data_IF_969415075450
#
_entry.id   IF_969415075450
#
_cell.length_a   1.000
_cell.length_b   1.000
_cell.length_c   1.000
_cell.angle_alpha   90.00
_cell.angle_beta   90.00
_cell.angle_gamma   90.00
#
_symmetry.space_group_name_H-M   'P 1'
#
loop_
_entity.id
_entity.type
_entity.pdbx_description
1 polymer ?
#
# COMPACT_ATOMS: atom_id res chain seq x y z
N UNK A 1 -29.68 15.62 -13.17
CA UNK A 1 -28.74 15.41 -12.50
C UNK A 1 -28.99 14.71 -11.36
N UNK A 2 -29.75 15.45 -10.23
CA UNK A 2 -29.63 14.98 -8.76
C UNK A 2 -30.23 13.64 -8.49
N UNK A 3 -31.21 12.92 -9.38
CA UNK A 3 -31.21 11.47 -9.96
C UNK A 3 -30.41 10.55 -10.25
N UNK A 4 -29.66 11.12 -10.85
CA UNK A 4 -28.28 10.50 -11.12
C UNK A 4 -27.61 10.71 -10.10
N UNK A 5 -27.32 11.38 -9.39
CA UNK A 5 -25.96 11.72 -8.59
C UNK A 5 -26.70 10.54 -7.29
N UNK A 6 -28.28 10.43 -7.25
CA UNK A 6 -28.68 9.37 -6.25
C UNK A 6 -28.43 8.08 -6.91
N UNK A 7 -28.57 7.54 -7.99
CA UNK A 7 -28.68 6.27 -8.54
C UNK A 7 -27.15 6.37 -8.29
N UNK A 8 -25.86 6.85 -8.74
CA UNK A 8 -24.76 6.45 -8.41
C UNK A 8 -24.15 6.19 -6.45
N UNK A 9 -25.29 7.06 -5.97
CA UNK A 9 -24.79 6.69 -4.51
C UNK A 9 -25.80 5.24 -4.16
N UNK A 10 -26.94 5.56 -4.49
CA UNK A 10 -27.52 3.88 -4.28
C UNK A 10 -26.73 2.98 -4.73
N UNK A 11 -26.07 2.81 -6.00
CA UNK A 11 -25.29 1.48 -6.54
C UNK A 11 -24.27 1.08 -5.97
N UNK A 12 -23.42 2.36 -5.29
CA UNK A 12 -22.28 2.12 -4.26
C UNK A 12 -22.63 1.56 -3.18
N UNK A 13 -23.42 2.27 -2.46
CA UNK A 13 -24.34 0.97 -1.09
C UNK A 13 -24.97 -0.11 -1.43
N UNK A 14 -25.12 -0.35 -2.46
CA UNK A 14 -25.77 -1.64 -3.25
C UNK A 14 -24.77 -2.71 -3.67
N UNK A 15 -23.86 -2.27 -3.81
CA UNK A 15 -22.40 -3.02 -4.18
C UNK A 15 -21.78 -3.42 -3.00
N UNK A 16 -21.61 -2.90 -2.03
CA UNK A 16 -20.88 -2.78 -0.84
C UNK A 16 -21.73 -3.87 0.14
N UNK A 17 -23.36 -3.31 -0.24
CA UNK A 17 -24.42 -4.39 0.99
C UNK A 17 -24.55 -5.87 -0.04
N UNK A 18 -24.29 -5.71 -1.37
CA UNK A 18 -24.32 -7.29 -2.24
C UNK A 18 -23.30 -7.66 -1.93
N UNK A 19 -22.27 -7.42 -1.70
CA UNK A 19 -20.74 -8.54 -1.40
C UNK A 19 -20.93 -9.04 -0.16
N UNK A 20 -21.29 -8.34 1.03
CA UNK A 20 -21.79 -8.76 2.46
C UNK A 20 -23.15 -10.20 2.24
N UNK A 21 -24.08 -9.82 1.54
CA UNK A 21 -25.48 -10.88 1.20
C UNK A 21 -24.61 -11.91 0.32
N UNK A 22 -24.13 -11.80 -0.88
CA UNK A 22 -24.11 -12.81 -1.75
C UNK A 22 -23.48 -14.06 -1.52
N UNK A 23 -22.61 -14.03 -0.53
CA UNK A 23 -21.96 -15.14 0.27
C UNK A 23 -23.09 -16.10 1.41
N UNK A 24 -23.88 -15.33 1.87
CA UNK A 24 -24.82 -15.66 2.86
C UNK A 24 -26.12 -16.47 2.15
N UNK A 25 -26.73 -16.02 1.02
CA UNK A 25 -28.06 -16.22 0.77
C UNK A 25 -27.92 -17.11 -0.46
N UNK A 26 -27.13 -16.99 -1.49
CA UNK A 26 -26.92 -18.28 -2.43
C UNK A 26 -26.13 -18.98 -2.57
N UNK A 27 -25.45 -19.92 -1.42
CA UNK A 27 -25.43 -21.01 -1.03
C UNK A 27 -26.58 -22.21 -1.20
N UNK A 28 -27.41 -21.52 -0.83
CA UNK A 28 -28.59 -22.48 -0.53
C UNK A 28 -29.62 -22.88 -1.89
N UNK A 29 -29.49 -22.03 -2.84
CA UNK A 29 -30.31 -22.19 -4.12
C UNK A 29 -29.56 -22.76 -5.61
N UNK A 30 -30.49 -23.57 -6.52
CA UNK A 30 -30.22 -24.21 -6.93
C UNK A 30 -29.54 -23.25 -8.31
N UNK A 31 -28.63 -24.14 -9.47
CA UNK A 31 -27.56 -23.39 -10.32
C UNK A 31 -28.61 -22.48 -11.42
N UNK A 32 -30.08 -22.12 -11.70
CA UNK A 32 -30.37 -22.00 -12.38
C UNK A 32 -30.76 -19.89 -11.79
N UNK A 33 -30.71 -20.46 -10.50
CA UNK A 33 -31.02 -18.97 -9.60
C UNK A 33 -30.02 -18.28 -9.71
N UNK A 34 -28.69 -19.12 -9.90
CA UNK A 34 -27.47 -18.26 -10.28
C UNK A 34 -26.68 -17.31 -11.22
N UNK A 35 -27.52 -17.96 -12.53
CA UNK A 35 -27.65 -17.88 -13.51
C UNK A 35 -28.21 -16.33 -13.88
N UNK A 36 -29.50 -16.23 -13.54
CA UNK A 36 -30.06 -14.96 -13.51
C UNK A 36 -29.54 -14.23 -12.92
N UNK A 37 -29.40 -14.11 -11.61
CA UNK A 37 -28.51 -13.27 -10.92
C UNK A 37 -27.40 -12.25 -11.41
N UNK A 38 -26.43 -13.74 -12.15
CA UNK A 38 -25.75 -13.30 -12.50
C UNK A 38 -25.73 -12.17 -14.09
N UNK A 39 -26.56 -12.80 -15.35
CA UNK A 39 -27.23 -12.06 -15.39
C UNK A 39 -27.67 -10.78 -15.43
N UNK A 40 -28.62 -10.33 -14.41
CA UNK A 40 -29.25 -9.14 -13.80
C UNK A 40 -27.71 -7.91 -13.34
N UNK A 41 -26.49 -9.04 -12.89
CA UNK A 41 -25.48 -8.28 -12.25
C UNK A 41 -24.93 -7.67 -13.72
N UNK A 42 -24.38 -8.78 -14.86
CA UNK A 42 -23.92 -7.90 -15.63
C UNK A 42 -24.95 -7.38 -16.64
N UNK A 43 -25.91 -6.87 -16.73
CA UNK A 43 -26.93 -5.58 -17.08
C UNK A 43 -26.64 -4.90 -16.84
N UNK A 44 -26.87 -4.48 -15.41
CA UNK A 44 -26.55 -3.83 -14.14
C UNK A 44 -25.08 -2.76 -14.22
N UNK A 45 -23.97 -3.80 -14.43
CA UNK A 45 -22.65 -3.35 -15.09
C UNK A 45 -23.22 -2.19 -16.18
N UNK A 46 -23.22 -3.03 -16.90
CA UNK A 46 -23.78 -2.21 -18.43
C UNK A 46 -24.49 -1.03 -18.42
N UNK A 47 -25.23 -1.16 -18.16
CA UNK A 47 -26.53 0.32 -17.48
C UNK A 47 -25.37 1.20 -17.12
N UNK A 48 -24.65 0.96 -16.42
CA UNK A 48 -23.66 1.80 -15.30
C UNK A 48 -22.70 2.46 -16.29
N UNK A 49 -21.97 1.43 -16.77
CA UNK A 49 -21.11 2.22 -17.37
C UNK A 49 -21.19 2.72 -18.74
N UNK A 50 -22.44 2.49 -18.86
CA UNK A 50 -23.34 3.56 -20.07
C UNK A 50 -23.49 5.21 -19.25
N UNK A 51 -24.03 4.94 -18.28
CA UNK A 51 -24.13 6.17 -17.83
C UNK A 51 -23.24 6.43 -17.37
N UNK A 52 -22.02 6.30 -16.54
CA UNK A 52 -20.75 6.78 -16.85
C UNK A 52 -20.24 7.59 -17.58
N UNK A 53 -20.40 7.16 -19.46
CA UNK A 53 -20.02 7.70 -20.41
C UNK A 53 -20.58 8.96 -20.89
N UNK A 54 -21.85 9.33 -20.23
CA UNK A 54 -22.57 10.90 -20.22
C UNK A 54 -21.52 11.84 -19.73
N UNK A 55 -20.05 11.23 -18.59
CA UNK A 55 -19.20 12.54 -17.89
C UNK A 55 -18.14 12.61 -19.43
N UNK A 56 -18.40 11.82 -20.66
CA UNK A 56 -17.41 12.15 -22.10
C UNK A 56 -17.78 13.73 -22.38
N UNK A 57 -19.11 14.10 -22.17
CA UNK A 57 -18.99 15.34 -22.27
C UNK A 57 -18.31 16.46 -22.08
N UNK A 58 -17.50 16.15 -20.73
CA UNK A 58 -16.22 16.66 -20.06
C UNK A 58 -15.12 16.70 -21.19
N UNK A 59 -14.38 17.65 -21.26
CA UNK A 59 -13.11 17.39 -22.27
C UNK A 59 -12.34 16.76 -21.27
N UNK A 60 -10.74 16.39 -21.88
CA UNK A 60 -10.03 15.35 -21.22
C UNK A 60 -9.37 16.97 -21.22
N UNK A 61 -8.91 17.03 -20.19
CA UNK A 61 -7.90 18.72 -20.12
C UNK A 61 -6.54 17.91 -19.98
N UNK A 62 -5.71 18.34 -20.69
CA UNK A 62 -4.49 17.94 -21.24
C UNK A 62 -3.67 17.65 -19.93
N UNK A 63 -3.11 18.52 -19.32
CA UNK A 63 -2.43 19.12 -18.19
C UNK A 63 -3.29 18.33 -16.42
N UNK A 64 -4.24 17.63 -16.76
CA UNK A 64 -4.56 17.51 -15.66
C UNK A 64 -4.22 15.77 -14.97
N UNK A 65 -4.04 15.95 -13.55
CA UNK A 65 -3.66 14.58 -13.56
C UNK A 65 -4.58 14.42 -11.83
N UNK A 66 -4.96 12.98 -12.24
CA UNK A 66 -6.10 12.67 -10.45
C UNK A 66 -5.30 11.42 -9.93
N UNK A 67 -5.14 11.83 -8.90
CA UNK A 67 -4.73 10.94 -7.89
C UNK A 67 -5.18 10.20 -6.87
N UNK A 68 -5.26 8.91 -6.13
CA UNK A 68 -5.55 7.89 -5.55
C UNK A 68 -5.07 7.24 -5.03
N UNK A 69 -5.08 6.77 -3.28
CA UNK A 69 -4.70 6.29 -2.77
C UNK A 69 -5.17 5.87 -1.94
N UNK A 70 -4.61 3.97 -1.62
CA UNK A 70 -5.36 3.18 -1.05
C UNK A 70 -7.76 2.78 -1.17
N UNK A 71 -7.73 3.00 -2.53
CA UNK A 71 -9.05 3.27 -2.84
C UNK A 71 -9.80 4.55 -2.22
N UNK A 72 -8.91 5.91 -1.87
CA UNK A 72 -9.33 7.08 -2.15
C UNK A 72 -9.36 6.97 -0.39
N UNK A 73 -8.60 5.97 0.36
CA UNK A 73 -8.79 6.05 2.10
C UNK A 73 -7.63 6.83 2.68
N UNK A 74 -6.51 7.57 2.42
CA UNK A 74 -5.36 7.94 2.88
C UNK A 74 -4.53 8.54 1.94
N UNK A 75 -4.13 10.06 2.43
CA UNK A 75 -3.27 10.41 1.23
C UNK A 75 -1.36 10.12 1.92
N UNK A 76 -1.07 9.16 1.31
CA UNK A 76 0.30 8.45 1.55
C UNK A 76 1.01 7.49 0.20
N UNK A 77 1.92 7.01 0.31
CA UNK A 77 2.53 5.59 -0.29
C UNK A 77 3.23 6.59 -1.83
N UNK A 78 3.20 6.24 -3.06
CA UNK A 78 3.50 6.42 -4.43
C UNK A 78 2.99 7.44 -5.08
N UNK A 79 1.83 7.31 -4.65
CA UNK A 79 0.84 8.58 -5.44
C UNK A 79 1.15 9.84 -4.93
N UNK A 80 1.07 9.77 -3.28
CA UNK A 80 1.49 11.22 -2.58
C UNK A 80 2.77 11.32 -2.54
N UNK A 81 3.59 10.88 -2.89
CA UNK A 81 5.28 11.32 -3.48
C UNK A 81 5.58 12.37 -4.78
N UNK A 82 4.64 11.28 -6.00
CA UNK A 82 4.52 12.01 -7.19
C UNK A 82 4.00 12.83 -7.23
N UNK A 83 2.74 12.79 -6.37
CA UNK A 83 1.62 14.26 -6.40
C UNK A 83 2.67 15.77 -5.41
N UNK A 84 3.40 15.46 -4.73
CA UNK A 84 4.61 16.43 -3.89
C UNK A 84 5.67 16.79 -4.89
N UNK A 85 6.06 16.17 -5.45
CA UNK A 85 7.42 16.26 -6.91
C UNK A 85 6.50 17.16 -7.53
N UNK A 86 5.20 16.34 -8.29
CA UNK A 86 4.75 17.55 -9.57
C UNK A 86 4.48 18.82 -9.28
N UNK A 87 3.56 18.96 -7.51
CA UNK A 87 3.49 20.26 -6.95
C UNK A 87 4.65 21.28 -6.62
N UNK A 88 5.87 20.43 -6.68
CA UNK A 88 6.81 21.53 -6.04
C UNK A 88 7.53 22.22 -7.26
N UNK A 89 7.74 21.18 -8.18
CA UNK A 89 8.53 21.33 -9.55
C UNK A 89 8.02 22.14 -10.76
N UNK A 90 6.93 21.65 -11.12
CA UNK A 90 5.98 21.80 -12.20
C UNK A 90 5.00 22.38 -11.99
N UNK A 91 5.12 23.26 -10.88
CA UNK A 91 3.26 24.16 -10.36
C UNK A 91 2.31 24.74 -11.73
N UNK A 92 2.72 25.14 -11.96
CA UNK A 92 2.02 25.90 -13.46
C UNK A 92 2.00 24.80 -14.59
N UNK A 93 2.58 23.96 -14.92
CA UNK A 93 2.60 22.67 -15.78
C UNK A 93 0.62 21.48 -15.82
N UNK A 94 1.06 21.22 -14.00
CA UNK A 94 0.08 20.04 -13.52
C UNK A 94 -1.13 20.74 -12.95
N UNK A 95 -2.28 20.32 -13.21
CA UNK A 95 -3.47 20.46 -12.47
C UNK A 95 -3.34 19.33 -11.68
N UNK A 96 -3.55 19.25 -10.06
CA UNK A 96 -3.50 18.05 -9.42
C UNK A 96 -4.66 17.97 -8.75
N UNK A 97 -5.12 16.48 -8.94
CA UNK A 97 -6.72 16.52 -8.24
C UNK A 97 -6.31 15.27 -7.59
N UNK A 98 -7.13 15.33 -5.77
CA UNK A 98 -6.76 14.03 -5.14
C UNK A 98 -8.53 13.34 -5.33
N UNK A 99 -8.61 12.18 -5.04
CA UNK A 99 -9.78 11.61 -4.60
C UNK A 99 -9.53 11.20 -3.41
N UNK A 100 -10.96 11.59 -2.55
CA UNK A 100 -10.79 11.06 -0.86
C UNK A 100 -12.03 10.61 -0.65
N UNK A 101 -12.00 9.27 -0.05
CA UNK A 101 -13.10 8.66 1.27
C UNK A 101 -12.84 10.42 2.54
N UNK A 102 -14.19 11.38 2.39
CA UNK A 102 -14.07 12.29 3.50
C UNK A 102 -13.21 13.16 2.97
N UNK A 103 -13.20 14.03 1.75
CA UNK A 103 -12.15 14.85 0.86
C UNK A 103 -12.26 16.06 1.45
N UNK A 104 -13.50 16.49 2.70
CA UNK A 104 -13.07 17.63 3.48
C UNK A 104 -12.00 17.55 4.33
N UNK A 105 -11.58 16.17 4.69
CA UNK A 105 -10.60 16.27 5.57
C UNK A 105 -9.04 16.46 5.17
N UNK A 106 -9.09 16.50 3.68
CA UNK A 106 -7.91 16.53 3.10
C UNK A 106 -7.79 18.37 2.61
N UNK A 107 -8.53 18.90 2.95
CA UNK A 107 -8.66 20.44 2.13
C UNK A 107 -7.34 21.37 2.15
N UNK A 108 -6.76 20.92 3.46
CA UNK A 108 -5.44 21.34 3.79
C UNK A 108 -4.39 21.32 2.49
N UNK A 109 -4.42 20.51 1.56
CA UNK A 109 -3.91 19.86 0.91
C UNK A 109 -3.23 21.04 -0.48
N UNK A 110 -4.36 21.92 -0.46
CA UNK A 110 -4.64 23.14 -1.86
C UNK A 110 -3.50 23.50 -0.99
N UNK A 111 -2.72 24.15 0.36
CA UNK A 111 -1.73 25.31 0.61
C UNK A 111 -0.16 23.70 -0.01
N UNK A 112 -0.51 23.04 -0.48
CA UNK A 112 0.43 22.00 -0.83
C UNK A 112 0.66 21.49 -2.38
N UNK A 113 -0.14 22.53 -3.05
CA UNK A 113 -0.22 22.65 -4.57
C UNK A 113 -1.57 21.51 -5.27
N UNK A 114 -1.75 21.16 -4.17
CA UNK A 114 -3.33 20.26 -4.59
C UNK A 114 -4.24 21.13 -5.11
N UNK A 115 -4.34 21.19 -6.26
CA UNK A 115 -5.78 22.17 -7.26
C UNK A 115 -7.12 22.14 -6.43
N UNK A 116 -7.51 20.53 -6.59
CA UNK A 116 -8.82 20.27 -5.70
C UNK A 116 -8.19 18.86 -4.93
N UNK A 117 -9.77 18.95 -3.47
CA UNK A 117 -10.27 17.07 -3.38
C UNK A 117 -11.60 16.94 -3.79
N UNK A 118 -11.53 15.66 -4.11
CA UNK A 118 -13.09 15.09 -4.57
C UNK A 118 -13.26 14.20 -3.95
N UNK A 119 -14.24 13.88 -3.55
CA UNK A 119 -15.09 12.77 -2.91
C UNK A 119 -14.96 11.59 -3.52
N UNK A 120 -14.88 11.26 -3.53
CA UNK A 120 -15.20 9.54 -3.85
C UNK A 120 -16.52 9.12 -4.19
N UNK A 121 -16.27 8.58 -5.25
CA UNK A 121 -17.93 7.62 -5.88
C UNK A 121 -19.06 9.00 -5.81
N UNK A 122 -18.75 10.61 -6.09
CA UNK A 122 -19.58 11.50 -6.43
C UNK A 122 -19.58 12.22 -7.86
N UNK A 123 -20.82 12.57 -8.20
CA UNK A 123 -20.05 13.34 -9.73
C UNK A 123 -19.32 13.99 -9.95
N UNK A 124 -18.42 14.81 -9.10
CA UNK A 124 -17.38 15.42 -9.29
C UNK A 124 -16.16 14.72 -9.06
N UNK A 125 -15.93 13.56 -8.23
CA UNK A 125 -15.44 12.11 -8.61
C UNK A 125 -15.24 11.83 -10.63
N UNK A 126 -16.49 11.66 -10.67
CA UNK A 126 -16.49 10.57 -12.24
C UNK A 126 -16.25 11.90 -13.19
N UNK A 127 -16.91 12.85 -12.80
CA UNK A 127 -16.13 14.35 -13.63
C UNK A 127 -14.66 14.50 -13.88
N UNK A 128 -13.97 14.63 -13.00
CA UNK A 128 -12.79 14.64 -12.29
C UNK A 128 -11.55 13.18 -13.51
N UNK A 129 -11.91 12.17 -12.76
CA UNK A 129 -11.63 10.63 -13.48
C UNK A 129 -12.16 10.59 -14.46
N UNK A 130 -12.83 10.92 -15.13
CA UNK A 130 -12.99 11.11 -16.85
C UNK A 130 -12.41 12.24 -17.58
N UNK A 131 -12.26 13.25 -17.00
CA UNK A 131 -11.29 14.14 -18.25
C UNK A 131 -10.19 14.74 -17.70
N UNK A 132 -9.47 13.87 -16.66
CA UNK A 132 -7.70 13.90 -16.78
C UNK A 132 -7.27 13.01 -17.33
N UNK A 133 -5.85 13.65 -17.77
CA UNK A 133 -5.66 13.08 -18.69
C UNK A 133 -4.34 12.18 -18.15
N UNK A 134 -4.02 11.75 -17.08
CA UNK A 134 -3.30 10.68 -16.31
C UNK A 134 -3.94 10.52 -15.26
N UNK A 135 -4.05 9.04 -14.60
CA UNK A 135 -4.90 8.79 -13.55
C UNK A 135 -3.61 7.77 -12.51
N UNK A 136 -3.26 8.19 -11.59
CA UNK A 136 -2.49 7.63 -10.85
C UNK A 136 -3.14 6.87 -9.94
N UNK A 137 -2.98 6.11 -9.27
CA UNK A 137 -3.10 4.88 -8.04
C UNK A 137 -2.57 3.80 -7.24
N UNK A 138 -2.51 3.67 -6.10
CA UNK A 138 -1.49 2.54 -5.63
C UNK A 138 -2.18 0.93 -5.49
N UNK A 139 -3.26 0.89 -5.14
CA UNK A 139 -3.88 -0.60 -4.98
C UNK A 139 -4.84 -0.82 -6.54
N UNK A 140 -5.95 -0.99 -6.27
CA UNK A 140 -6.93 -1.41 -7.48
C UNK A 140 -7.46 -0.16 -8.34
N UNK A 141 -7.19 -0.54 -9.60
CA UNK A 141 -7.84 1.04 -10.29
C UNK A 141 -9.38 0.51 -10.68
N UNK A 142 -10.35 1.49 -10.05
CA UNK A 142 -11.48 1.44 -10.25
C UNK A 142 -12.87 0.80 -11.49
N UNK A 143 -11.98 -0.23 -11.79
CA UNK A 143 -12.80 -1.08 -12.75
C UNK A 143 -14.37 -0.87 -13.23
N UNK A 144 -14.94 -0.70 -12.65
CA UNK A 144 -16.07 0.14 -13.67
C UNK A 144 -16.15 2.03 -13.75
N UNK A 145 -14.53 2.24 -13.92
CA UNK A 145 -14.42 3.65 -14.56
C UNK A 145 -14.56 3.48 -15.66
N UNK A 146 -15.35 3.79 -17.11
CA UNK A 146 -14.65 3.93 -18.80
C UNK A 146 -14.02 4.57 -18.78
N UNK A 147 -12.74 4.72 -18.75
CA UNK A 147 -11.68 5.05 -19.14
C UNK A 147 -11.31 5.45 -21.13
N UNK A 148 -11.56 6.47 -21.24
CA UNK A 148 -11.00 7.04 -22.68
C UNK A 148 -9.68 6.41 -22.96
N UNK A 149 -9.59 6.21 -24.43
CA UNK A 149 -8.45 5.60 -25.02
C UNK A 149 -7.15 6.91 -25.06
N UNK A 150 -8.12 8.02 -24.55
CA UNK A 150 -6.72 9.48 -24.63
C UNK A 150 -6.22 9.49 -23.45
N UNK A 151 -6.98 8.64 -22.42
CA UNK A 151 -6.09 9.04 -20.97
C UNK A 151 -5.27 7.67 -20.57
N UNK A 152 -4.33 7.95 -19.89
CA UNK A 152 -3.34 7.26 -19.08
C UNK A 152 -3.53 7.18 -17.87
N UNK A 153 -3.44 5.39 -17.62
CA UNK A 153 -3.93 5.10 -15.85
C UNK A 153 -2.06 4.48 -15.35
N UNK A 154 -1.96 4.63 -14.45
CA UNK A 154 -0.94 4.77 -13.84
C UNK A 154 -0.94 3.91 -13.10
N UNK A 155 -0.99 1.98 -12.56
CA UNK A 155 -0.94 1.57 -10.99
C UNK A 155 0.75 1.47 -10.53
N UNK A 156 0.71 2.13 -9.06
CA UNK A 156 2.37 2.19 -9.03
C UNK A 156 1.96 1.47 -7.88
N UNK A 157 1.23 0.49 -7.53
CA UNK A 157 1.46 -0.71 -6.16
C UNK A 157 1.81 0.07 -5.07
N UNK A 158 1.81 -0.76 -4.62
CA UNK A 158 2.24 -0.02 -2.44
C UNK A 158 2.94 -1.55 -2.02
N UNK A 159 4.06 -2.34 -2.67
CA UNK A 159 4.88 -3.12 -1.75
C UNK A 159 6.26 -3.07 -2.79
N UNK A 160 7.60 -3.42 -1.91
CA UNK A 160 8.20 -3.69 -2.82
C UNK A 160 8.64 -5.15 -2.41
N UNK A 161 9.37 -5.65 -3.55
CA UNK A 161 10.18 -6.98 -3.73
C UNK A 161 9.11 -8.13 -4.17
N UNK A 162 9.27 -9.42 -4.25
CA UNK A 162 8.55 -10.14 -4.83
C UNK A 162 8.96 -11.32 -3.50
N UNK A 163 7.52 -10.86 -2.58
CA UNK A 163 7.46 -11.89 -1.02
C UNK A 163 6.45 -13.01 -1.21
N UNK A 164 5.21 -12.15 -1.16
CA UNK A 164 4.01 -13.20 -0.83
C UNK A 164 2.92 -13.11 -2.42
N UNK A 165 2.67 -14.50 -2.62
CA UNK A 165 2.19 -14.65 -3.86
C UNK A 165 0.38 -14.12 -3.83
N UNK A 166 0.59 -13.32 -4.79
CA UNK A 166 -0.15 -12.10 -4.84
C UNK A 166 -1.44 -12.43 -5.58
N UNK A 167 -2.71 -11.90 -5.44
CA UNK A 167 -3.80 -12.10 -6.54
C UNK A 167 -4.13 -13.44 -6.79
N UNK A 168 -3.51 -13.57 -8.15
CA UNK A 168 -3.78 -14.83 -9.33
C UNK A 168 -2.69 -16.04 -9.36
N UNK A 169 -1.98 -15.54 -8.68
CA UNK A 169 -0.71 -16.39 -7.79
C UNK A 169 -1.03 -17.05 -6.30
N UNK A 170 -1.76 -16.34 -5.76
CA UNK A 170 -2.03 -16.93 -4.86
C UNK A 170 -3.50 -18.04 -4.84
N UNK A 171 -3.09 -19.36 -4.11
CA UNK A 171 -3.71 -20.53 -4.02
C UNK A 171 -5.19 -20.20 -3.63
N UNK A 172 -5.18 -19.22 -2.49
CA UNK A 172 -6.73 -19.31 -1.76
C UNK A 172 -7.64 -17.86 -2.96
N UNK A 173 -7.11 -17.68 -4.25
CA UNK A 173 -7.68 -16.49 -4.50
C UNK A 173 -9.40 -16.43 -4.68
N UNK A 174 -10.30 -16.33 -4.92
CA UNK A 174 -11.63 -16.52 -5.19
C UNK A 174 -12.31 -15.88 -6.58
N UNK A 175 -13.36 -16.85 -7.72
CA UNK A 175 -12.99 -16.68 -8.75
C UNK A 175 -13.66 -15.22 -8.95
N UNK A 176 -14.21 -14.66 -8.16
CA UNK A 176 -15.03 -13.16 -8.08
C UNK A 176 -13.92 -11.90 -8.17
N UNK A 177 -13.00 -12.37 -7.61
CA UNK A 177 -10.82 -11.36 -7.01
C UNK A 177 -10.52 -11.49 -8.42
N UNK A 178 -10.68 -13.02 -8.99
CA UNK A 178 -9.86 -13.43 -9.86
C UNK A 178 -9.82 -12.65 -11.87
N UNK A 179 -11.82 -12.17 -11.52
CA UNK A 179 -12.16 -11.41 -12.99
C UNK A 179 -12.09 -10.13 -12.64
N UNK A 180 -12.26 -9.73 -11.21
CA UNK A 180 -12.30 -7.92 -11.17
C UNK A 180 -10.86 -7.84 -11.20
N UNK A 181 -9.43 -8.69 -11.35
CA UNK A 181 -7.89 -8.52 -11.33
C UNK A 181 -7.70 -8.28 -12.65
N UNK A 182 -8.64 -9.59 -13.53
CA UNK A 182 -8.10 -8.97 -15.10
C UNK A 182 -8.79 -8.24 -15.78
N UNK A 183 -10.16 -7.09 -15.33
CA UNK A 183 -10.97 -5.94 -15.73
C UNK A 183 -9.64 -5.16 -15.09
N UNK A 184 -9.30 -5.34 -13.70
CA UNK A 184 -7.71 -4.03 -13.31
C UNK A 184 -6.77 -3.90 -14.60
N UNK A 185 -6.27 -5.19 -14.57
CA UNK A 185 -5.31 -5.12 -15.35
C UNK A 185 -5.34 -4.81 -17.31
N UNK A 186 -6.57 -4.81 -17.80
CA UNK A 186 -7.14 -4.49 -18.87
C UNK A 186 -7.12 -3.01 -18.72
N UNK A 187 -7.60 -2.84 -18.11
CA UNK A 187 -7.77 -0.84 -17.89
C UNK A 187 -6.45 -0.45 -17.06
N UNK A 188 -5.37 -0.43 -17.12
CA UNK A 188 -4.26 -0.58 -16.51
C UNK A 188 -2.95 -0.27 -17.75
N UNK A 189 -2.51 1.32 -18.06
CA UNK A 189 -1.82 1.15 -19.42
C UNK A 189 -0.24 0.84 -18.30
N UNK A 190 0.09 1.34 -17.95
CA UNK A 190 1.58 1.75 -16.58
C UNK A 190 1.55 1.11 -15.37
N UNK A 191 2.36 0.29 -15.02
CA UNK A 191 2.72 -0.60 -13.96
C UNK A 191 4.20 -0.50 -13.67
N UNK A 192 4.29 0.04 -12.52
CA UNK A 192 5.16 0.48 -11.51
C UNK A 192 6.20 -0.94 -11.34
N UNK A 193 7.53 -0.96 -11.28
CA UNK A 193 8.14 -2.03 -10.66
C UNK A 193 9.63 -1.61 -9.83
N UNK A 194 9.51 -2.55 -9.09
CA UNK A 194 10.56 -2.53 -8.00
C UNK A 194 11.71 -3.11 -7.98
N UNK A 195 11.65 -4.12 -8.71
CA UNK A 195 12.73 -5.34 -9.07
C UNK A 195 12.76 -5.92 -10.26
N UNK A 196 13.83 -6.90 -10.84
CA UNK A 196 13.22 -7.94 -11.86
C UNK A 196 12.18 -9.15 -11.55
N UNK A 197 12.43 -9.40 -10.03
CA UNK A 197 11.65 -10.30 -9.30
C UNK A 197 10.09 -9.98 -9.29
N UNK A 198 10.07 -8.56 -8.78
CA UNK A 198 8.40 -7.88 -8.97
C UNK A 198 8.02 -8.27 -10.32
N UNK A 199 8.85 -7.74 -11.26
CA UNK A 199 8.69 -7.26 -12.66
C UNK A 199 7.71 -8.79 -13.08
N UNK A 200 8.66 -9.85 -13.22
CA UNK A 200 8.44 -11.26 -13.25
C UNK A 200 7.31 -11.94 -12.51
N UNK A 201 7.26 -12.05 -11.32
CA UNK A 201 5.90 -12.68 -10.58
C UNK A 201 4.98 -11.88 -10.37
N UNK A 202 4.96 -10.36 -10.22
CA UNK A 202 4.04 -9.97 -9.50
C UNK A 202 3.26 -8.84 -10.56
N UNK A 203 4.18 -7.99 -11.48
CA UNK A 203 3.19 -7.38 -12.42
C UNK A 203 2.97 -8.35 -13.89
N UNK A 204 3.89 -8.94 -14.04
CA UNK A 204 3.27 -10.26 -15.33
C UNK A 204 2.41 -11.43 -14.69
N UNK A 205 3.08 -12.05 -14.16
CA UNK A 205 2.34 -12.89 -13.06
C UNK A 205 0.87 -12.69 -12.21
N UNK A 206 1.29 -12.48 -11.40
CA UNK A 206 0.10 -12.17 -10.12
C UNK A 206 -1.13 -10.89 -10.75
N UNK A 207 -0.74 -9.82 -11.43
CA UNK A 207 -1.67 -8.85 -11.52
C UNK A 207 -1.86 -8.89 -13.56
N UNK A 208 -1.22 -9.99 -13.82
CA UNK A 208 -1.20 -10.60 -15.34
C UNK A 208 -1.52 -9.19 -16.06
N UNK A 209 -0.52 -8.18 -16.01
CA UNK A 209 -0.43 -6.75 -16.57
C UNK A 209 0.58 -7.37 -17.87
N UNK A 210 -0.44 -6.90 -19.22
CA UNK A 210 0.07 -6.84 -20.31
C UNK A 210 0.88 -5.64 -20.83
N UNK A 211 0.70 -4.24 -20.15
CA UNK A 211 1.30 -3.13 -20.94
C UNK A 211 2.47 -2.83 -20.69
N UNK A 212 3.33 -1.16 -20.38
CA UNK A 212 4.26 -0.78 -19.96
C UNK A 212 4.51 -1.32 -18.35
N UNK A 213 5.96 -2.02 -18.36
CA UNK A 213 6.31 -1.57 -17.33
C UNK A 213 7.22 -0.52 -16.74
N UNK A 214 7.21 0.07 -16.06
CA UNK A 214 8.70 0.96 -15.62
C UNK A 214 9.23 0.72 -14.40
N UNK A 215 10.74 0.14 -14.60
CA UNK A 215 11.33 -0.70 -14.26
C UNK A 215 12.27 0.32 -13.46
N UNK A 216 11.74 1.31 -12.50
CA UNK A 216 12.32 2.49 -11.82
C UNK A 216 12.87 2.46 -10.09
N UNK A 217 12.00 1.66 -9.70
CA UNK A 217 11.81 1.41 -8.18
C UNK A 217 10.57 2.31 -7.41
N UNK A 218 10.13 2.45 -6.26
CA UNK A 218 9.37 2.83 -5.77
C UNK A 218 9.30 4.11 -5.29
N UNK A 219 8.62 5.19 -6.13
CA UNK A 219 8.31 6.60 -5.81
C UNK A 219 8.48 6.79 -3.99
N UNK A 220 7.75 5.98 -2.87
CA UNK A 220 7.95 6.03 -1.68
C UNK A 220 9.06 5.60 -1.12
N UNK A 221 9.79 5.15 -1.80
CA UNK A 221 11.12 4.35 -1.46
C UNK A 221 12.21 5.44 -1.46
N UNK A 222 11.94 6.36 -2.61
CA UNK A 222 13.26 7.25 -2.51
C UNK A 222 14.14 7.73 -1.45
N UNK A 223 13.22 8.10 -0.51
CA UNK A 223 13.32 9.19 0.15
C UNK A 223 14.10 8.54 1.68
N UNK A 224 13.69 7.07 1.64
CA UNK A 224 14.63 5.77 2.21
C UNK A 224 15.90 5.81 1.81
N UNK A 225 16.03 5.79 0.04
CA UNK A 225 17.61 5.59 -0.07
C UNK A 225 17.96 7.09 0.10
N UNK A 226 17.70 7.96 -0.17
CA UNK A 226 18.14 9.41 -0.12
C UNK A 226 18.22 10.29 1.09
N UNK A 227 18.26 9.57 2.50
CA UNK A 227 17.64 10.06 3.78
C UNK A 227 18.96 10.75 4.08
N UNK A 228 18.82 12.26 3.87
CA UNK A 228 20.59 12.43 3.92
C UNK A 228 20.06 13.76 5.07
N UNK A 229 19.01 14.18 5.64
CA UNK A 229 18.60 15.57 6.38
C UNK A 229 17.63 15.22 7.60
N UNK A 230 16.89 13.50 8.25
CA UNK A 230 15.98 13.33 8.94
C UNK A 230 14.89 14.20 9.47
N UNK A 231 14.49 15.20 8.53
CA UNK A 231 13.48 16.09 8.55
C UNK A 231 12.24 15.09 9.32
N UNK A 232 11.85 13.92 8.19
CA UNK A 232 11.17 13.39 8.78
C UNK A 232 11.10 12.47 10.17
N UNK A 233 12.05 11.96 10.44
CA UNK A 233 12.58 11.45 11.77
C UNK A 233 11.93 12.14 12.96
N UNK A 234 12.97 13.33 12.77
CA UNK A 234 12.92 14.33 13.95
C UNK A 234 11.08 15.16 14.03
N UNK A 235 10.47 15.32 12.71
CA UNK A 235 8.79 15.14 13.21
C UNK A 235 8.04 14.36 13.16
N UNK A 236 8.62 12.77 13.86
CA UNK A 236 7.75 11.98 14.17
C UNK A 236 7.86 11.59 15.26
N UNK A 237 9.10 12.34 15.75
CA UNK A 237 9.89 12.19 17.10
C UNK A 237 8.96 13.48 18.12
N UNK A 238 8.95 14.85 17.43
CA UNK A 238 7.90 15.64 17.68
C UNK A 238 6.72 15.41 18.35
N UNK A 239 6.16 14.99 16.94
CA UNK A 239 5.00 14.81 16.68
C UNK A 239 4.05 13.64 18.04
N UNK A 240 5.37 12.40 18.31
CA UNK A 240 4.32 11.80 19.14
C UNK A 240 5.05 11.89 20.67
N UNK A 241 5.92 12.76 20.36
CA UNK A 241 6.68 13.37 22.13
C UNK A 241 7.65 12.41 22.47
N UNK A 242 8.67 11.87 21.56
CA UNK A 242 9.53 10.77 21.96
C UNK A 242 10.65 11.47 22.48
N UNK A 243 11.41 11.14 23.72
CA UNK A 243 12.49 11.70 23.93
C UNK A 243 13.66 12.00 22.76
N UNK A 244 14.50 12.79 22.43
CA UNK A 244 15.35 13.10 21.85
C UNK A 244 16.76 12.28 21.85
N UNK A 245 17.04 11.92 23.07
CA UNK A 245 17.84 10.50 22.31
C UNK A 245 17.34 9.27 22.40
N UNK A 246 16.21 8.56 22.57
CA UNK A 246 15.76 7.72 22.60
C UNK A 246 16.17 7.25 21.00
N UNK A 247 16.33 5.63 21.18
CA UNK A 247 16.22 5.09 19.70
C UNK A 247 14.86 4.25 19.70
N UNK A 248 14.22 3.83 18.44
CA UNK A 248 12.87 3.75 17.84
C UNK A 248 13.04 2.38 17.89
N UNK A 249 12.20 1.62 17.96
CA UNK A 249 12.00 0.23 17.75
C UNK A 249 11.00 0.23 17.22
N UNK A 250 10.13 0.03 15.64
CA UNK A 250 8.91 0.14 15.34
C UNK A 250 8.38 -1.49 14.84
N UNK A 251 7.18 -1.67 15.89
CA UNK A 251 6.67 -3.21 15.42
C UNK A 251 5.73 -3.00 14.45
N UNK A 252 5.34 -3.50 13.77
CA UNK A 252 4.44 -3.73 12.53
C UNK A 252 3.90 -4.80 11.81
N UNK A 253 3.45 -5.68 12.42
CA UNK A 253 2.91 -6.79 11.75
C UNK A 253 1.72 -6.70 11.07
N UNK A 254 1.68 -7.97 9.93
CA UNK A 254 0.43 -7.82 9.21
C UNK A 254 -0.55 -8.27 9.86
N UNK A 255 -1.82 -8.43 9.09
CA UNK A 255 -3.10 -8.45 9.34
C UNK A 255 -2.93 -9.68 8.86
N UNK A 256 -3.93 -10.70 9.26
CA UNK A 256 -4.06 -12.43 9.34
C UNK A 256 -5.88 -12.08 9.07
N UNK A 257 -6.22 -12.25 7.62
CA UNK A 257 -7.48 -12.86 7.28
C UNK A 257 -8.54 -13.79 8.10
N UNK A 258 -9.53 -13.52 8.86
CA UNK A 258 -10.19 -14.51 9.81
C UNK A 258 -10.04 -14.80 11.24
N UNK A 259 -8.69 -14.15 11.52
CA UNK A 259 -8.22 -13.74 12.62
C UNK A 259 -9.00 -12.60 13.73
N UNK A 260 -10.36 -12.00 13.06
CA UNK A 260 -10.40 -10.58 13.18
C UNK A 260 -10.59 -10.07 15.10
N UNK A 261 -10.90 -10.99 15.90
CA UNK A 261 -11.41 -10.69 17.19
C UNK A 261 -10.51 -11.85 18.10
N UNK A 262 -9.64 -12.93 17.47
CA UNK A 262 -8.23 -13.12 18.26
C UNK A 262 -7.24 -12.31 18.15
N UNK A 263 -7.27 -12.49 20.16
CA UNK A 263 -5.65 -12.03 20.11
C UNK A 263 -4.96 -13.00 19.62
N UNK A 264 -4.46 -12.78 18.30
CA UNK A 264 -3.23 -14.05 17.95
C UNK A 264 -2.10 -13.24 18.51
N UNK A 265 -1.38 -14.14 18.66
CA UNK A 265 -0.19 -14.02 19.72
C UNK A 265 0.46 -13.31 19.26
N UNK A 266 0.30 -11.27 18.96
CA UNK A 266 0.91 -10.73 19.41
C UNK A 266 1.51 -10.32 20.38
N UNK A 267 1.67 -11.43 21.18
CA UNK A 267 2.99 -10.99 22.68
C UNK A 267 3.65 -10.85 22.33
N UNK A 268 4.26 -9.66 22.39
CA UNK A 268 5.54 -9.27 22.34
C UNK A 268 6.21 -9.00 23.69
N UNK A 269 7.29 -9.64 23.55
CA UNK A 269 8.28 -8.96 25.10
C UNK A 269 8.62 -8.44 25.04
N UNK A 270 8.01 -7.31 25.50
CA UNK A 270 8.31 -5.94 25.34
C UNK A 270 9.91 -5.72 26.00
N UNK A 271 10.00 -6.39 27.25
CA UNK A 271 10.84 -5.37 28.23
C UNK A 271 12.30 -6.42 27.54
N UNK A 272 12.02 -7.70 27.41
CA UNK A 272 12.98 -8.41 26.59
C UNK A 272 13.85 -8.00 25.78
N UNK A 273 13.25 -7.45 24.71
CA UNK A 273 13.47 -6.73 23.00
C UNK A 273 14.03 -5.62 23.53
N UNK A 274 13.52 -4.56 24.65
CA UNK A 274 14.27 -3.36 25.12
C UNK A 274 15.73 -3.78 25.40
N UNK A 275 15.79 -4.18 26.87
CA UNK A 275 16.72 -5.31 27.76
C UNK A 275 18.22 -5.54 26.27
N UNK A 276 17.76 -6.74 25.28
CA UNK A 276 18.53 -6.28 24.46
C UNK A 276 18.71 -5.99 23.55
N UNK A 277 17.88 -4.96 23.22
CA UNK A 277 18.18 -3.71 22.17
C UNK A 277 19.60 -2.82 22.91
N UNK A 278 19.41 -2.39 24.65
CA UNK A 278 20.13 -1.46 24.93
C UNK A 278 21.49 -2.29 25.17
N UNK A 279 21.68 -3.58 25.32
CA UNK A 279 23.10 -4.19 25.19
C UNK A 279 23.47 -3.99 24.31
N UNK A 280 23.09 -4.38 22.99
CA UNK A 280 23.59 -4.76 22.02
C UNK A 280 23.66 -3.85 21.19
N UNK A 281 22.73 -2.38 20.94
CA UNK A 281 23.31 -0.94 19.94
C UNK A 281 23.32 0.34 21.31
N UNK A 282 22.74 -0.06 22.59
CA UNK A 282 23.03 1.09 23.80
C UNK A 282 22.08 2.31 23.47
N UNK A 283 21.72 2.96 24.38
CA UNK A 283 21.06 3.95 24.37
C UNK A 283 19.46 3.61 25.06
N UNK A 284 18.17 4.92 25.29
CA UNK A 284 17.64 4.26 25.60
C UNK A 284 16.25 3.99 24.34
N UNK A 285 15.34 3.17 24.43
CA UNK A 285 14.62 2.89 23.36
C UNK A 285 13.17 3.19 23.77
N UNK A 286 12.52 3.90 22.85
CA UNK A 286 10.67 3.94 22.69
C UNK A 286 10.25 2.65 21.27
N UNK A 287 9.31 1.89 21.83
CA UNK A 287 8.72 0.99 20.90
C UNK A 287 7.78 1.59 20.16
N UNK A 288 7.04 1.94 19.19
CA UNK A 288 6.45 2.18 17.94
C UNK A 288 5.29 1.23 18.00
N UNK A 289 4.35 0.95 17.92
CA UNK A 289 3.22 0.00 18.18
C UNK A 289 2.39 0.42 17.17
N UNK A 290 2.30 -0.37 15.64
CA UNK A 290 1.81 -0.50 14.64
C UNK A 290 0.56 -1.03 14.38
N UNK A 291 -0.17 -1.64 15.04
CA UNK A 291 -1.37 -2.46 14.35
C UNK A 291 -1.97 -2.42 12.91
N UNK A 292 -2.58 -3.46 12.55
CA UNK A 292 -3.61 -3.00 10.94
C UNK A 292 -5.12 -2.64 11.87
N UNK A 293 -5.46 -0.94 11.28
CA UNK A 293 -6.76 -1.19 11.58
C UNK A 293 -8.21 -1.47 12.08
N UNK A 294 -7.92 -2.93 11.32
CA UNK A 294 -9.32 -4.08 12.05
C UNK A 294 -9.09 -4.41 13.06
N UNK A 295 -8.06 -4.44 13.64
CA UNK A 295 -7.39 -5.37 15.18
C UNK A 295 -7.75 -4.15 16.28
N UNK A 296 -8.56 -4.72 17.10
CA UNK A 296 -9.79 -3.63 18.01
C UNK A 296 -8.34 -3.44 19.07
N UNK A 297 -7.85 -5.04 19.42
CA UNK A 297 -6.85 -4.69 20.78
C UNK A 297 -5.52 -4.14 20.65
N UNK A 298 -5.23 -3.03 20.37
CA UNK A 298 -3.94 -2.69 20.23
C UNK A 298 -2.29 -2.94 20.94
N UNK A 299 -3.06 -2.58 22.29
CA UNK A 299 -1.49 -2.43 23.19
C UNK A 299 -1.26 -3.59 23.84
N UNK A 300 -0.28 -4.48 24.16
CA UNK A 300 -0.22 -5.76 25.00
C UNK A 300 -0.86 -5.18 26.63
N UNK A 301 -1.12 -6.05 26.96
CA UNK A 301 -2.06 -5.99 28.76
C UNK A 301 -0.79 -5.15 29.12
N UNK A 302 0.15 -5.59 29.67
CA UNK A 302 1.15 -5.30 30.78
C UNK A 302 3.01 -4.42 29.91
N UNK A 303 2.56 -3.08 29.99
CA UNK A 303 3.23 -2.61 29.10
C UNK A 303 3.49 -0.70 30.00
N UNK A 304 3.23 -1.31 31.78
CA UNK A 304 3.37 -0.26 32.59
C UNK A 304 5.40 -0.28 33.11
N UNK A 305 5.50 0.98 32.60
CA UNK A 305 7.08 1.34 32.75
C UNK A 305 8.12 1.55 31.81
N UNK A 306 7.21 1.22 30.56
CA UNK A 306 7.77 1.14 28.78
C UNK A 306 7.08 1.77 28.21
N UNK A 307 8.28 2.86 27.35
CA UNK A 307 7.84 4.02 26.38
C UNK A 307 7.30 2.75 25.48
N UNK A 308 6.02 2.89 25.19
CA UNK A 308 5.25 2.16 23.79
C UNK A 308 4.01 3.24 23.90
N UNK A 309 4.38 3.48 22.27
CA UNK A 309 3.49 4.22 21.77
C UNK A 309 2.41 3.42 20.52
N UNK A 310 0.92 3.83 20.77
CA UNK A 310 0.44 3.12 19.47
C UNK A 310 0.14 4.33 18.30
N UNK A 311 1.23 3.67 17.04
CA UNK A 311 0.89 4.78 16.42
C UNK A 311 0.02 4.33 15.24
N UNK A 312 -0.51 3.71 15.24
CA UNK A 312 -1.86 2.58 14.39
C UNK A 312 -2.62 3.58 13.33
N UNK A 313 -3.14 4.73 13.75
CA UNK A 313 -3.59 5.93 13.14
C UNK A 313 -3.11 6.67 12.42
N UNK A 314 -0.90 6.89 12.28
CA UNK A 314 -0.31 7.55 11.50
C UNK A 314 -0.93 7.12 10.12
N UNK A 315 -0.87 8.27 9.36
CA UNK A 315 -1.37 8.14 7.91
C UNK A 315 -0.25 7.30 6.95
N UNK A 316 1.24 7.61 6.97
CA UNK A 316 2.00 7.19 5.61
C UNK A 316 2.97 5.97 7.01
N UNK A 317 3.47 5.12 6.12
CA UNK A 317 4.52 3.64 6.50
C UNK A 317 5.76 4.31 6.57
N UNK A 318 6.11 4.82 5.34
CA UNK A 318 7.22 5.52 5.32
C UNK A 318 8.09 6.46 6.34
N UNK A 319 6.91 7.21 6.61
CA UNK A 319 7.78 7.95 7.91
C UNK A 319 8.03 7.60 8.93
N UNK A 320 7.24 6.32 9.54
CA UNK A 320 7.66 5.60 10.70
C UNK A 320 8.77 4.88 10.40
N UNK A 321 9.02 4.45 8.83
CA UNK A 321 10.28 3.75 8.91
C UNK A 321 11.49 4.58 8.60
N UNK A 322 11.60 5.78 8.21
CA UNK A 322 12.41 5.95 8.18
C UNK A 322 12.93 6.90 9.72
N UNK A 323 11.80 7.53 11.06
CA UNK A 323 12.60 7.38 12.12
C UNK A 323 12.56 6.06 13.09
N UNK A 324 12.46 4.75 12.39
CA UNK A 324 13.15 3.35 13.58
C UNK A 324 13.98 3.39 12.90
N UNK A 325 14.70 3.24 14.00
CA UNK A 325 16.05 2.42 14.44
C UNK A 325 15.92 1.45 14.25
N UNK A 326 15.42 0.47 14.32
CA UNK A 326 15.17 -1.14 14.47
C UNK A 326 13.37 -1.53 14.21
N UNK A 327 13.07 -2.01 12.96
CA UNK A 327 11.91 -2.91 12.53
C UNK A 327 12.21 -4.31 13.00
N UNK A 328 10.55 -4.48 13.55
CA UNK A 328 10.65 -5.91 13.78
C UNK A 328 8.86 -5.56 13.23
N UNK A 329 9.27 -6.98 12.08
CA UNK A 329 7.57 -7.73 11.23
C UNK A 329 7.60 -8.79 11.18
N UNK A 330 6.63 -8.72 10.05
CA UNK A 330 6.83 -10.49 10.08
C UNK A 330 6.91 -10.95 8.14
N UNK A 331 5.59 -11.33 7.93
CA UNK A 331 5.63 -11.38 6.03
C UNK A 331 5.17 -9.94 5.30
N UNK A 332 5.71 -8.66 5.73
CA UNK A 332 5.26 -7.75 5.44
C UNK A 332 6.04 -7.53 4.09
N UNK A 333 5.80 -6.41 3.73
CA UNK A 333 6.59 -5.72 1.53
C UNK A 333 7.34 -4.77 2.80
N UNK A 334 7.31 -4.24 4.13
CA UNK A 334 7.89 -2.89 4.48
C UNK A 334 9.16 -3.50 4.86
N UNK A 335 9.57 -4.87 5.12
CA UNK A 335 11.03 -5.32 4.88
C UNK A 335 11.66 -4.95 3.84
N UNK A 336 11.36 -5.06 2.51
CA UNK A 336 12.16 -4.24 1.04
C UNK A 336 12.41 -3.33 1.30
N UNK A 337 11.16 -2.42 1.89
CA UNK A 337 11.67 -0.67 1.93
C UNK A 337 12.23 -0.77 3.17
N UNK A 338 12.36 -1.00 3.84
CA UNK A 338 13.31 -0.67 5.27
C UNK A 338 14.35 -0.88 5.37
N UNK A 339 15.30 -2.29 4.08
CA UNK A 339 16.15 -2.71 4.09
C UNK A 339 17.27 -1.74 2.94
N UNK A 340 16.23 -0.89 2.08
CA UNK A 340 16.99 0.59 1.74
C UNK A 340 17.98 1.10 3.00
N UNK A 341 17.27 0.96 3.81
CA UNK A 341 17.76 2.11 5.24
C UNK A 341 19.55 1.20 5.42
N UNK A 342 19.10 0.46 5.40
CA UNK A 342 20.24 -1.11 5.58
C UNK A 342 20.38 -0.72 7.17
N UNK A 343 19.07 -0.40 7.91
CA UNK A 343 19.16 -0.59 9.33
C UNK A 343 18.43 -1.89 9.95
N UNK A 344 19.01 -2.53 10.94
CA UNK A 344 18.35 -3.65 11.79
C UNK A 344 17.01 -3.93 11.41
N UNK A 345 16.43 -5.63 10.71
CA UNK A 345 14.84 -6.20 10.41
C UNK A 345 14.80 -7.27 11.07
N UNK A 346 14.50 -7.66 11.79
CA UNK A 346 13.69 -8.73 12.13
C UNK A 346 12.54 -9.33 11.90
N UNK A 347 12.34 -10.25 11.88
CA UNK A 347 11.34 -11.07 11.28
C UNK A 347 10.88 -11.90 12.61
N UNK A 348 9.62 -11.33 13.04
CA UNK A 348 8.82 -12.20 14.37
C UNK A 348 7.53 -12.84 13.50
N UNK A 349 7.62 -14.36 13.68
CA UNK A 349 6.92 -15.38 12.50
C UNK A 349 6.31 -16.24 13.49
N UNK A 350 5.49 -16.15 14.89
CA UNK A 350 4.58 -17.18 15.78
C UNK A 350 3.98 -18.06 14.93
N UNK A 351 3.38 -17.57 13.63
CA UNK A 351 2.48 -18.73 12.77
C UNK A 351 2.61 -18.84 11.22
N UNK A 352 4.29 -18.93 11.17
CA UNK A 352 4.83 -19.44 9.77
C UNK A 352 4.45 -20.61 9.00
N UNK A 353 4.39 -22.08 10.11
CA UNK A 353 3.89 -23.30 9.58
C UNK A 353 2.45 -22.83 8.40
N UNK A 354 1.70 -22.30 9.44
CA UNK A 354 0.24 -22.21 9.08
C UNK A 354 0.17 -20.63 8.03
N UNK A 355 1.05 -20.15 7.69
CA UNK A 355 0.83 -19.11 6.72
C UNK A 355 1.65 -19.56 5.48
N UNK A 356 2.56 -20.18 5.64
CA UNK A 356 3.48 -21.06 4.29
C UNK A 356 1.98 -21.88 3.75
N UNK A 357 1.17 -22.80 4.20
CA UNK A 357 0.04 -23.60 3.78
C UNK A 357 -0.96 -22.62 3.02
N UNK A 358 -1.41 -21.52 3.64
CA UNK A 358 -2.89 -20.67 3.15
C UNK A 358 -2.01 -19.03 2.20
N UNK A 359 -0.82 -18.65 1.84
CA UNK A 359 -0.67 -17.44 1.71
C UNK A 359 0.42 -18.01 0.79
N UNK A 360 1.60 -18.58 0.72
CA UNK A 360 3.20 -19.04 0.23
C UNK A 360 3.77 -17.86 -0.14
N UNK A 361 4.97 -17.82 -0.87
CA UNK A 361 6.15 -17.15 -1.22
C UNK A 361 6.43 -17.88 -2.54
N UNK A 362 6.57 -16.29 -3.43
CA UNK A 362 8.04 -16.40 -4.46
C UNK A 362 9.31 -16.77 -4.25
N UNK A 363 9.96 -16.34 -2.69
CA UNK A 363 11.46 -16.65 -2.36
C UNK A 363 10.50 -17.26 -1.16
N UNK A 364 11.09 -18.29 -0.25
CA UNK A 364 10.86 -18.75 0.83
C UNK A 364 11.35 -17.66 1.70
N UNK A 365 10.76 -17.65 3.01
CA UNK A 365 11.08 -16.68 4.11
C UNK A 365 12.04 -16.59 4.61
N UNK A 366 12.62 -17.88 4.90
CA UNK A 366 13.44 -18.71 5.25
C UNK A 366 15.15 -18.07 4.31
N UNK A 367 14.81 -18.08 3.34
CA UNK A 367 16.48 -17.25 2.48
C UNK A 367 15.88 -15.76 2.52
N UNK A 368 14.93 -14.83 3.14
CA UNK A 368 15.36 -13.67 3.27
C UNK A 368 16.60 -13.31 4.46
N UNK A 369 17.02 -12.09 3.95
CA UNK A 369 17.74 -11.85 4.80
C UNK A 369 17.83 -11.09 6.14
N UNK A 370 17.29 -11.00 7.26
CA UNK A 370 16.64 -10.27 7.77
C UNK A 370 16.64 -12.11 9.04
N UNK A 371 16.78 -11.73 10.19
CA UNK A 371 17.39 -12.60 11.15
C UNK A 371 15.20 -13.20 11.32
N UNK A 372 15.09 -14.33 11.84
CA UNK A 372 14.08 -14.74 11.35
C UNK A 372 13.67 -15.61 12.95
N UNK A 373 12.46 -15.48 14.16
CA UNK A 373 12.43 -15.45 15.32
C UNK A 373 10.74 -15.98 15.23
N UNK A 374 10.88 -17.74 15.26
CA UNK A 374 9.06 -18.13 15.74
C UNK A 374 8.69 -17.90 17.22
N UNK A 375 9.28 -17.36 18.35
CA UNK A 375 8.84 -16.77 19.28
C UNK A 375 9.87 -15.70 20.22
N UNK A 376 9.64 -15.41 20.90
CA UNK A 376 10.03 -14.59 21.76
C UNK A 376 11.53 -14.50 21.97
N UNK A 377 11.62 -15.85 23.14
CA UNK A 377 13.21 -16.04 23.48
C UNK A 377 14.31 -16.21 22.14
N UNK A 378 13.92 -16.20 20.98
CA UNK A 378 14.51 -16.40 19.56
C UNK A 378 14.66 -14.67 18.98
N UNK A 379 13.73 -13.97 19.07
CA UNK A 379 14.15 -12.82 19.01
C UNK A 379 15.07 -11.80 19.90
N UNK A 380 14.28 -11.77 20.80
CA UNK A 380 15.61 -11.53 22.49
C UNK A 380 16.75 -11.87 21.91
N UNK A 381 17.35 -13.50 21.51
CA UNK A 381 18.41 -13.65 20.93
C UNK A 381 18.79 -13.16 20.04
N UNK A 382 18.12 -13.04 18.53
CA UNK A 382 19.12 -12.22 17.08
C UNK A 382 18.84 -11.19 17.24
N UNK A 383 18.25 -10.43 18.76
CA UNK A 383 18.66 -8.96 18.61
C UNK A 383 20.46 -8.68 19.73
N UNK A 384 20.45 -9.44 20.36
CA UNK A 384 21.65 -10.01 21.13
C UNK A 384 23.00 -9.99 20.99
N UNK A 385 22.88 -11.00 20.04
CA UNK A 385 23.19 -11.37 19.33
C UNK A 385 24.14 -11.20 17.28
N UNK A 386 22.68 -9.74 16.97
CA UNK A 386 22.82 -9.06 16.16
C UNK A 386 24.25 -8.74 15.21
N UNK A 387 24.77 -9.71 14.26
CA UNK A 387 26.36 -9.62 13.03
C UNK A 387 25.43 -8.28 12.08
N UNK A 388 25.77 -6.98 12.16
CA UNK A 388 25.57 -5.96 11.80
C UNK A 388 26.49 -6.26 10.11
N UNK A 389 27.88 -6.81 10.05
CA UNK A 389 28.25 -6.62 8.93
C UNK A 389 27.98 -7.68 8.23
N UNK A 390 27.25 -9.00 8.75
CA UNK A 390 26.80 -10.49 7.93
C UNK A 390 25.68 -10.10 7.23
N UNK A 391 24.63 -8.75 8.51
CA UNK A 391 23.37 -8.94 7.72
C UNK A 391 23.40 -7.89 6.32
N UNK A 392 24.25 -7.04 6.68
CA UNK A 392 24.85 -5.60 5.35
C UNK A 392 24.74 -6.36 4.26
N UNK A 393 25.47 -7.50 4.47
CA UNK A 393 26.12 -8.42 3.00
C UNK A 393 25.06 -9.28 2.48
N UNK A 394 24.24 -9.50 3.57
CA UNK A 394 22.57 -10.56 2.76
C UNK A 394 22.19 -9.72 2.44
N UNK A 395 21.57 -8.36 3.05
CA UNK A 395 20.45 -7.31 2.66
C UNK A 395 21.62 -6.80 1.26
N UNK A 396 22.62 -6.33 0.70
CA UNK A 396 23.39 -6.11 -0.58
C UNK A 396 23.43 -7.46 -1.44
N UNK A 397 23.66 -8.58 -1.01
CA UNK A 397 23.72 -9.84 -1.77
C UNK A 397 21.77 -10.20 -2.73
N UNK A 398 21.07 -9.74 -1.06
CA UNK A 398 19.35 -10.23 -1.46
C UNK A 398 18.57 -9.11 -2.26
N UNK A 399 19.13 -8.13 -2.33
CA UNK A 399 18.69 -6.80 -3.47
C UNK A 399 19.38 -6.88 -4.63
N UNK A 400 20.53 -7.64 -5.07
CA UNK A 400 21.49 -7.55 -6.23
C UNK A 400 20.64 -8.75 -6.85
N UNK A 401 20.17 -9.85 -6.29
CA UNK A 401 19.63 -11.42 -6.71
C UNK A 401 18.41 -10.95 -7.12
N UNK A 402 17.36 -10.31 -6.48
CA UNK A 402 16.29 -9.52 -6.87
C UNK A 402 16.17 -8.59 -8.09
N UNK A 403 17.25 -7.86 -8.37
CA UNK A 403 17.19 -7.24 -9.42
C UNK A 403 16.82 -5.36 -9.10
N UNK A 404 16.90 -5.37 -7.74
CA UNK A 404 16.55 -4.24 -7.68
C UNK A 404 16.74 -2.74 -8.14
N UNK A 405 15.38 -1.79 -8.84
CA UNK A 405 15.19 -0.60 -9.23
C UNK A 405 15.81 0.53 -8.49
N UNK A 406 15.72 0.17 -7.26
CA UNK A 406 15.07 1.40 -6.10
C UNK A 406 16.49 1.82 -5.85
N UNK A 407 16.87 3.35 -6.57
CA UNK A 407 17.79 3.99 -6.51
C UNK A 407 17.42 5.09 -5.86
N UNK A 408 16.49 6.25 -5.65
CA UNK A 408 16.38 7.21 -5.42
C UNK A 408 15.76 8.02 -6.34
N UNK A 409 15.67 7.55 -7.45
CA UNK A 409 14.97 8.04 -8.88
C UNK A 409 13.77 7.74 -8.84
N UNK A 410 12.73 7.03 -8.74
CA UNK A 410 11.38 6.82 -8.86
C UNK A 410 10.57 7.87 -9.48
N UNK A 411 10.34 8.67 -8.25
CA UNK A 411 9.47 9.66 -8.72
C UNK A 411 9.76 10.81 -9.19
N UNK A 412 11.21 11.20 -9.60
CA UNK A 412 11.27 12.05 -10.92
C UNK A 412 11.00 11.48 -12.03
N UNK A 413 11.50 10.49 -12.43
CA UNK A 413 11.08 9.07 -13.83
C UNK A 413 9.96 8.67 -13.83
N UNK A 414 8.94 8.47 -13.12
CA UNK A 414 7.16 8.80 -12.95
C UNK A 414 6.84 10.16 -13.18
N UNK A 415 7.10 11.04 -12.57
CA UNK A 415 7.00 12.55 -13.22
C UNK A 415 7.02 12.82 -14.39
N UNK A 416 8.42 12.96 -15.00
CA UNK A 416 8.57 13.12 -16.42
C UNK A 416 7.75 11.88 -17.42
N UNK A 417 7.52 11.23 -16.67
CA UNK A 417 6.70 9.99 -17.54
C UNK A 417 5.04 10.60 -17.53
N UNK A 418 4.38 11.11 -16.53
CA UNK A 418 3.49 11.57 -16.61
C UNK A 418 3.50 13.36 -17.66
N UNK A 419 4.28 13.63 -17.35
CA UNK A 419 4.71 14.90 -18.11
C UNK A 419 4.58 15.07 -19.74
N UNK A 420 4.98 13.56 -20.16
CA UNK A 420 5.10 13.34 -21.23
C UNK A 420 3.70 12.62 -21.54
N UNK A 421 3.29 11.86 -20.69
CA UNK A 421 1.89 11.94 -21.19
C UNK A 421 0.66 13.10 -21.23
N UNK A 422 1.04 14.39 -20.83
CA UNK A 422 0.58 15.57 -20.55
C UNK A 422 0.36 16.17 -22.00
N UNK A 423 1.83 16.12 -22.82
CA UNK A 423 1.93 16.75 -23.68
C UNK A 423 1.32 16.33 -24.82
N UNK A 424 0.90 14.84 -24.85
CA UNK A 424 0.11 14.18 -26.13
C UNK A 424 -0.97 14.35 -26.29
#
# INVERSE_FOLDING_TARGET
MHRLIQLLKRYRHYRQYQKLLKYRKYSRYGADFRSIARIKEYIKDRIYLIVLRVFYIFPIKKNRVMFMSFEAGKYACNPRRISEYLAKNYPDDVEIIWAFKGADNFRWLADWGVSKTVEYGTFSFYRYALSSRVFVYNMRIPAMIPFRKKQTTIGTGHGGGAYKKLLLDNPSIRTSDQKIQELSASHTDILVSSCKYYTKYVVRGAFAHKGECLECGMPRNDELVNNHDNKTAAYIRKYYNIPADNKIILYAPTYRKGKRNEATDYNLDVRGIVEAAKERFGGEWTILYRMHYFIKKRLPADTKGQHIIDVTDYGDMQDLLLAADILITDYSSSVWDYSLLKRPCFLYTTDLDEYLETQGFYVDVRDWPFPLAKNNAALVDNIAHFDEEQYLKNVHKHHTDLGSFDNGNATETISKRILQECQK
#
